data_IF_250935285072
#
_entry.id   IF_250935285072
#
_cell.length_a   1.000
_cell.length_b   1.000
_cell.length_c   1.000
_cell.angle_alpha   90.00
_cell.angle_beta   90.00
_cell.angle_gamma   90.00
#
_symmetry.space_group_name_H-M   'P 1'
#
loop_
_entity.id
_entity.type
_entity.pdbx_description
1 polymer ?
#
# COMPACT_ATOMS: atom_id res chain seq x y z
N UNK A 1 -14.03 -11.21 -8.80
CA UNK A 1 -13.07 -10.71 -7.72
C UNK A 1 -13.59 -12.13 -6.74
N UNK A 2 -12.51 -12.10 -5.65
CA UNK A 2 -12.29 -13.35 -5.18
C UNK A 2 -13.41 -13.53 -3.58
N UNK A 3 -13.41 -14.59 -3.51
CA UNK A 3 -14.85 -15.15 -2.43
C UNK A 3 -13.85 -15.27 -0.96
N UNK A 4 -13.32 -14.82 -0.02
CA UNK A 4 -12.47 -15.06 1.37
C UNK A 4 -13.10 -15.67 1.80
N UNK A 5 -14.28 -15.79 2.19
CA UNK A 5 -15.04 -16.85 2.85
C UNK A 5 -15.11 -18.98 2.26
N UNK A 6 -14.86 -18.60 0.99
CA UNK A 6 -15.18 -19.97 0.20
C UNK A 6 -13.51 -20.57 1.12
N UNK A 7 -14.01 -21.95 1.28
CA UNK A 7 -12.92 -23.57 1.87
C UNK A 7 -11.45 -22.97 0.88
N UNK A 8 -11.62 -23.35 -0.18
CA UNK A 8 -10.69 -23.47 -1.23
C UNK A 8 -9.34 -22.11 -1.13
N UNK A 9 -10.24 -20.72 -1.24
CA UNK A 9 -9.11 -19.71 -0.97
C UNK A 9 -8.57 -20.11 0.00
N UNK A 10 -9.30 -20.52 1.74
CA UNK A 10 -8.83 -19.90 2.78
C UNK A 10 -8.09 -21.13 2.81
N UNK A 11 -7.52 -22.18 2.19
CA UNK A 11 -6.74 -23.73 2.55
C UNK A 11 -5.68 -23.31 1.11
N UNK A 12 -5.81 -22.86 0.27
CA UNK A 12 -4.71 -22.71 -0.53
C UNK A 12 -3.39 -21.84 -0.05
N UNK A 13 -2.24 -22.24 -0.38
CA UNK A 13 -1.41 -20.99 0.32
C UNK A 13 -1.22 -20.01 -0.59
N UNK A 14 -1.35 -20.27 -1.72
CA UNK A 14 -0.62 -19.51 -2.68
C UNK A 14 -2.06 -17.88 -2.92
N UNK A 15 -2.98 -17.84 -2.78
CA UNK A 15 -4.00 -17.45 -2.34
C UNK A 15 -4.64 -16.38 -1.51
N UNK A 16 -4.14 -17.18 -0.14
CA UNK A 16 -4.86 -17.07 1.07
C UNK A 16 -4.20 -15.99 2.12
N UNK A 17 -3.37 -15.00 1.89
CA UNK A 17 -2.60 -13.80 1.93
C UNK A 17 -4.03 -12.78 1.48
N UNK A 18 -4.91 -13.32 0.82
CA UNK A 18 -5.97 -12.10 0.26
C UNK A 18 -6.85 -12.07 1.42
N UNK A 19 -7.42 -13.20 2.48
CA UNK A 19 -8.16 -13.48 3.44
C UNK A 19 -7.62 -12.51 4.96
N UNK A 20 -6.84 -12.01 4.96
CA UNK A 20 -6.64 -11.57 6.24
C UNK A 20 -7.49 -10.23 6.04
N UNK A 21 -7.39 -9.62 7.08
CA UNK A 21 -8.57 -8.11 7.30
C UNK A 21 -7.86 -7.30 6.58
N UNK A 22 -6.37 -6.92 6.73
CA UNK A 22 -5.86 -6.13 5.77
C UNK A 22 -5.66 -5.76 4.71
N UNK A 23 -6.17 -6.68 3.79
CA UNK A 23 -6.78 -6.35 2.72
C UNK A 23 -8.20 -6.36 2.26
N UNK A 24 -8.95 -5.79 2.88
CA UNK A 24 -10.45 -5.08 2.84
C UNK A 24 -10.14 -4.22 1.74
N UNK A 25 -11.18 -4.01 0.60
CA UNK A 25 -10.98 -2.43 0.13
C UNK A 25 -10.14 -2.35 -0.56
N UNK A 26 -9.10 -2.88 -0.90
CA UNK A 26 -7.73 -2.48 -1.69
C UNK A 26 -8.05 -1.37 -2.42
N UNK A 27 -9.18 -1.66 -3.13
CA UNK A 27 -9.44 -0.92 -4.69
C UNK A 27 -9.58 1.00 -4.22
N UNK A 28 -10.08 0.47 -2.96
CA UNK A 28 -10.91 2.10 -2.41
C UNK A 28 -9.35 2.65 -1.93
N UNK A 29 -8.86 1.85 -1.66
CA UNK A 29 -7.47 2.25 -0.62
C UNK A 29 -5.76 2.76 -2.07
N UNK A 30 -6.36 2.38 -2.99
CA UNK A 30 -5.15 1.78 -4.17
C UNK A 30 -4.15 1.19 -4.04
N UNK A 31 -4.46 0.24 -3.68
CA UNK A 31 -3.52 -0.93 -3.17
C UNK A 31 -3.59 -1.81 -4.46
N UNK A 32 -4.07 -2.14 -5.38
CA UNK A 32 -4.62 -2.52 -6.87
C UNK A 32 -3.17 -2.20 -7.52
N UNK A 33 -3.20 -3.06 -8.67
CA UNK A 33 -2.11 -2.56 -9.66
C UNK A 33 -2.26 -0.98 -10.18
N UNK A 34 -3.53 -0.88 -11.04
CA UNK A 34 -3.75 0.28 -11.37
C UNK A 34 -3.94 1.32 -10.52
N UNK A 35 -4.53 0.75 -8.53
CA UNK A 35 -4.31 2.29 -8.05
C UNK A 35 -2.85 2.60 -7.57
N UNK A 36 -1.92 1.51 -7.76
CA UNK A 36 -0.64 1.70 -7.04
C UNK A 36 0.31 2.58 -8.15
N UNK A 37 -0.06 2.54 -9.66
CA UNK A 37 0.07 3.27 -10.65
C UNK A 37 -0.02 4.82 -10.34
N UNK A 38 -1.14 4.70 -10.30
CA UNK A 38 -1.85 6.40 -9.95
C UNK A 38 -1.16 6.81 -8.78
N UNK A 39 -0.74 6.35 -7.70
CA UNK A 39 0.07 6.51 -6.55
C UNK A 39 1.64 7.06 -6.70
N UNK A 40 1.89 7.25 -7.87
CA UNK A 40 3.00 7.93 -8.10
C UNK A 40 4.92 7.51 -7.71
N UNK A 41 4.73 5.63 -7.22
CA UNK A 41 5.68 5.04 -6.07
C UNK A 41 6.44 4.46 -7.19
N UNK A 42 7.76 4.63 -6.83
CA UNK A 42 8.83 3.93 -8.25
C UNK A 42 9.95 4.46 -6.88
N UNK A 43 11.15 4.29 -7.94
CA UNK A 43 12.91 3.97 -7.61
C UNK A 43 13.33 5.11 -8.28
N UNK A 44 14.53 5.98 -7.22
CA UNK A 44 15.22 7.00 -7.93
C UNK A 44 14.99 8.29 -8.25
N UNK A 45 15.30 9.08 -8.59
CA UNK A 45 15.32 10.54 -8.38
C UNK A 45 13.75 11.39 -8.98
N UNK A 46 12.78 10.58 -10.01
CA UNK A 46 12.19 10.99 -10.49
C UNK A 46 10.31 10.12 -10.06
N UNK A 47 11.43 9.94 -8.32
CA UNK A 47 9.76 9.61 -7.39
C UNK A 47 10.37 9.91 -5.83
N UNK A 48 10.89 11.80 -6.01
CA UNK A 48 11.34 12.15 -4.79
C UNK A 48 9.94 12.54 -4.16
N UNK A 49 9.10 12.55 -4.69
CA UNK A 49 7.74 13.31 -3.98
C UNK A 49 7.32 12.12 -3.25
N UNK A 50 7.15 10.50 -3.55
CA UNK A 50 6.76 9.42 -2.44
C UNK A 50 7.87 9.02 -1.56
N UNK A 51 9.10 9.41 -1.21
CA UNK A 51 10.02 8.55 -0.75
C UNK A 51 9.36 9.01 1.17
N UNK A 52 9.49 7.15 1.22
CA UNK A 52 8.92 6.91 2.34
C UNK A 52 7.55 6.39 2.61
N UNK A 53 6.76 6.13 1.29
CA UNK A 53 5.75 5.15 0.99
C UNK A 53 4.49 5.99 0.23
N UNK A 54 4.45 7.16 0.56
CA UNK A 54 3.93 8.48 0.25
C UNK A 54 4.22 9.66 0.14
N UNK A 55 3.05 10.20 -0.43
CA UNK A 55 2.94 11.89 -1.04
C UNK A 55 2.88 12.50 0.34
N UNK A 56 2.42 12.03 1.32
CA UNK A 56 1.66 12.84 2.73
C UNK A 56 3.10 12.64 3.90
N UNK A 57 3.43 11.28 3.62
CA UNK A 57 4.86 11.12 4.37
C UNK A 57 5.59 11.25 3.95
N UNK A 58 6.04 11.77 2.76
CA UNK A 58 7.29 12.45 2.27
C UNK A 58 6.80 14.14 2.82
N UNK A 59 5.79 14.56 2.78
CA UNK A 59 5.73 15.93 3.54
C UNK A 59 5.78 16.06 4.72
N UNK A 60 4.83 15.28 5.23
CA UNK A 60 5.37 14.86 6.79
C UNK A 60 6.33 15.45 7.67
N UNK A 61 7.38 14.23 7.01
CA UNK A 61 8.75 14.33 7.35
C UNK A 61 9.80 15.63 6.91
N UNK A 62 9.60 16.14 5.88
CA UNK A 62 10.03 17.42 5.39
C UNK A 62 10.00 18.41 6.52
N UNK A 63 8.78 18.69 6.92
CA UNK A 63 7.75 19.61 7.15
C UNK A 63 7.99 19.30 9.04
N UNK A 64 8.51 18.42 9.96
CA UNK A 64 8.69 17.84 11.15
C UNK A 64 10.17 18.44 11.53
N UNK A 65 10.08 19.03 12.23
CA UNK A 65 11.17 19.90 12.60
C UNK A 65 11.32 18.83 13.82
N UNK A 66 13.04 18.38 13.80
CA UNK A 66 13.60 17.52 14.90
C UNK A 66 14.34 17.90 16.40
N UNK A 67 13.88 18.35 16.75
CA UNK A 67 14.46 19.21 18.14
C UNK A 67 14.88 17.76 19.01
N UNK A 68 16.18 17.70 19.31
CA UNK A 68 16.69 16.79 20.02
C UNK A 68 17.24 17.67 21.40
N UNK A 69 17.33 16.89 22.34
CA UNK A 69 18.02 17.15 23.44
C UNK A 69 19.35 17.45 23.68
#
# INVERSE_FOLDING_TARGET
IVDPSHKAIRRDPKINWIVNAVHKHREMRGLTSAGRSSRGLGKGHRYSQTKGGSRRAAWLRRNTLQLRR
#
